data_IF_409175103883
#
_entry.id   IF_409175103883
#
_cell.length_a   1.000
_cell.length_b   1.000
_cell.length_c   1.000
_cell.angle_alpha   90.00
_cell.angle_beta   90.00
_cell.angle_gamma   90.00
#
_symmetry.space_group_name_H-M   'P 1'
#
loop_
_entity.id
_entity.type
_entity.pdbx_description
1 polymer ?
#
# COMPACT_ATOMS: atom_id res chain seq x y z
N UNK A 1 4.87 12.91 9.68
CA UNK A 1 3.66 12.99 8.46
C UNK A 1 3.13 14.23 8.16
N UNK A 2 3.31 14.79 6.65
CA UNK A 2 2.80 16.12 6.68
C UNK A 2 1.51 16.14 5.47
N UNK A 3 0.51 16.53 5.80
CA UNK A 3 -0.68 16.25 5.12
C UNK A 3 -1.04 17.14 4.08
N UNK A 4 -1.43 16.96 2.86
CA UNK A 4 -2.32 18.41 2.30
C UNK A 4 -3.05 18.95 2.96
N UNK A 5 -3.78 20.13 2.94
CA UNK A 5 -4.86 20.98 3.07
C UNK A 5 -5.72 20.26 2.13
N UNK A 6 -6.57 19.36 2.09
CA UNK A 6 -8.12 19.14 1.80
C UNK A 6 -9.47 19.55 2.06
N UNK A 7 -10.06 20.04 1.18
CA UNK A 7 -11.56 20.71 2.17
C UNK A 7 -12.48 19.60 2.68
N UNK A 8 -12.15 18.34 2.11
CA UNK A 8 -13.03 16.63 2.83
C UNK A 8 -11.94 16.30 3.42
N UNK A 9 -11.06 16.38 4.40
CA UNK A 9 -10.69 15.15 4.95
C UNK A 9 -10.78 13.98 5.59
N UNK A 10 -11.73 14.26 5.79
CA UNK A 10 -12.49 13.42 6.55
C UNK A 10 -13.11 11.89 5.77
N UNK A 11 -13.22 12.12 4.29
CA UNK A 11 -14.01 11.19 3.40
C UNK A 11 -12.18 10.33 3.05
N UNK A 12 -11.20 11.34 2.86
CA UNK A 12 -10.26 10.82 2.37
C UNK A 12 -9.25 9.90 3.17
N UNK A 13 -10.08 10.20 4.65
CA UNK A 13 -9.56 8.95 5.88
C UNK A 13 -9.98 7.97 6.15
N UNK A 14 -11.62 8.30 5.89
CA UNK A 14 -12.49 7.26 6.00
C UNK A 14 -11.99 6.00 4.78
N UNK A 15 -11.90 7.10 3.47
CA UNK A 15 -11.56 5.71 2.12
C UNK A 15 -9.87 5.09 2.52
N UNK A 16 -9.20 5.72 3.01
CA UNK A 16 -7.74 5.91 3.37
C UNK A 16 -7.61 4.23 4.70
N UNK A 17 -8.55 4.62 5.45
CA UNK A 17 -8.75 3.33 6.52
C UNK A 17 -9.33 2.10 5.39
N UNK A 18 -10.06 1.93 4.83
CA UNK A 18 -10.56 0.96 3.99
C UNK A 18 -9.81 0.71 2.70
N UNK A 19 -8.57 1.57 2.75
CA UNK A 19 -7.54 0.84 1.20
C UNK A 19 -7.04 0.43 2.55
N UNK A 20 -6.32 0.61 3.45
CA UNK A 20 -5.19 -0.07 4.71
C UNK A 20 -5.81 -1.29 4.99
N UNK A 21 -7.39 -1.56 5.23
CA UNK A 21 -8.10 -2.65 5.47
C UNK A 21 -7.86 -3.67 4.33
N UNK A 22 -8.32 -3.33 3.27
CA UNK A 22 -8.24 -4.13 1.79
C UNK A 22 -6.62 -4.56 1.87
N UNK A 23 -5.53 -3.66 1.97
CA UNK A 23 -4.29 -4.26 1.42
C UNK A 23 -3.61 -5.44 2.87
N UNK A 24 -4.15 -5.22 4.61
CA UNK A 24 -4.50 -5.73 5.01
C UNK A 24 -4.76 -7.22 4.80
N UNK A 25 -5.62 -7.36 4.46
CA UNK A 25 -6.39 -8.47 4.02
C UNK A 25 -5.66 -8.90 3.18
N UNK A 26 -5.32 -8.51 1.81
CA UNK A 26 -4.72 -9.27 0.65
C UNK A 26 -3.07 -10.02 1.46
N UNK A 27 -2.74 -9.36 1.85
CA UNK A 27 -1.70 -10.22 2.70
C UNK A 27 -1.73 -10.77 3.56
N UNK A 28 -2.89 -10.68 4.67
CA UNK A 28 -3.04 -12.27 5.13
C UNK A 28 -4.01 -13.60 5.04
N UNK A 29 -4.39 -13.17 3.21
CA UNK A 29 -5.02 -13.96 2.82
C UNK A 29 -3.93 -15.04 2.11
N UNK A 30 -5.07 -15.96 2.48
CA UNK A 30 -4.12 -17.97 2.15
C UNK A 30 -3.99 -17.27 0.96
N UNK A 31 -2.60 -17.72 -0.23
CA UNK A 31 -2.21 -17.79 -1.28
C UNK A 31 -3.12 -18.34 -2.05
N UNK A 32 -3.84 -19.71 -1.68
CA UNK A 32 -4.47 -20.70 -2.57
C UNK A 32 -6.34 -19.40 -2.81
N UNK A 33 -6.37 -18.50 -2.34
CA UNK A 33 -7.45 -17.36 -2.08
C UNK A 33 -7.16 -16.63 -3.72
N UNK A 34 -6.11 -16.48 -3.88
CA UNK A 34 -5.61 -15.37 -4.71
C UNK A 34 -5.29 -16.44 -5.97
N UNK A 35 -4.72 -17.48 -5.69
CA UNK A 35 -4.23 -18.37 -7.12
C UNK A 35 -4.72 -19.80 -7.08
N UNK A 36 -5.20 -20.25 -8.20
CA UNK A 36 -4.80 -21.83 -8.23
C UNK A 36 -3.82 -22.37 -7.99
N UNK A 37 -4.43 -23.80 -7.57
CA UNK A 37 -3.15 -24.79 -6.85
C UNK A 37 -2.44 -25.34 -7.59
N UNK A 38 -2.51 -25.32 -9.08
CA UNK A 38 -1.76 -25.66 -10.29
C UNK A 38 -0.60 -25.17 -10.56
N UNK A 39 -0.12 -23.64 -9.67
CA UNK A 39 1.05 -22.41 -9.57
C UNK A 39 1.56 -22.95 -8.65
N UNK A 40 2.31 -23.90 -8.09
CA UNK A 40 2.78 -24.02 -6.93
C UNK A 40 4.11 -23.79 -7.09
N UNK A 41 5.21 -23.77 -8.11
CA UNK A 41 6.36 -23.05 -8.22
C UNK A 41 6.48 -21.19 -8.49
N UNK A 42 5.52 -21.45 -9.40
CA UNK A 42 5.50 -19.51 -9.56
C UNK A 42 5.01 -18.82 -8.66
N UNK A 43 4.36 -19.32 -7.55
CA UNK A 43 3.90 -18.97 -6.36
C UNK A 43 4.62 -18.04 -5.48
N UNK A 44 5.79 -18.70 -5.47
CA UNK A 44 6.87 -17.74 -5.07
C UNK A 44 6.98 -16.36 -5.75
N UNK A 45 7.21 -16.45 -6.73
CA UNK A 45 7.79 -15.11 -7.48
C UNK A 45 6.49 -14.30 -7.55
N UNK A 46 5.21 -14.90 -7.91
CA UNK A 46 3.93 -14.80 -7.98
C UNK A 46 3.39 -13.51 -6.50
N UNK A 47 3.65 -14.32 -4.52
CA UNK A 47 3.43 -14.10 -3.84
C UNK A 47 4.59 -12.43 -3.82
N UNK A 48 6.09 -12.24 -4.45
CA UNK A 48 6.61 -11.33 -4.21
C UNK A 48 6.68 -10.24 -4.96
N UNK A 49 5.85 -10.54 -6.35
CA UNK A 49 5.33 -9.42 -7.31
C UNK A 49 3.76 -8.95 -6.20
N UNK A 50 3.34 -9.70 -5.36
CA UNK A 50 1.72 -9.19 -4.90
C UNK A 50 2.53 -7.93 -3.89
N UNK A 51 3.41 -8.84 -2.64
CA UNK A 51 4.02 -7.58 -2.04
C UNK A 51 4.53 -6.07 -2.76
N UNK A 52 5.32 -6.32 -3.72
CA UNK A 52 5.61 -4.86 -4.52
C UNK A 52 4.51 -4.72 -4.58
N UNK A 53 3.63 -4.70 -5.38
CA UNK A 53 2.20 -4.17 -6.41
C UNK A 53 1.44 -3.39 -5.21
N UNK A 54 1.02 -4.27 -4.59
CA UNK A 54 0.12 -4.00 -2.96
C UNK A 54 1.08 -2.58 -1.95
N UNK A 55 2.32 -2.56 -2.03
CA UNK A 55 2.73 -2.00 -1.51
C UNK A 55 2.91 -0.17 -2.42
N UNK A 56 3.21 -0.27 -3.83
CA UNK A 56 3.22 0.30 -4.65
C UNK A 56 1.65 1.26 -4.71
N UNK A 57 0.31 0.36 -4.53
CA UNK A 57 -0.85 0.76 -4.28
C UNK A 57 -1.30 1.51 -3.50
N UNK A 58 -0.44 1.24 -2.13
CA UNK A 58 -1.19 1.86 -1.05
C UNK A 58 -0.25 2.99 -0.95
N UNK A 59 1.29 2.93 -1.31
CA UNK A 59 2.07 4.65 -1.48
C UNK A 59 1.33 5.34 -2.06
N UNK A 60 0.77 5.03 -3.55
CA UNK A 60 -0.02 5.83 -4.64
C UNK A 60 -0.85 6.16 -4.06
N UNK A 61 -1.85 5.39 -3.22
CA UNK A 61 -3.45 6.41 -2.54
C UNK A 61 -2.99 7.36 -1.70
N UNK A 62 -2.05 7.09 -1.20
CA UNK A 62 -1.59 8.50 -0.13
C UNK A 62 -0.49 9.29 -0.96
N UNK A 63 0.06 9.19 -2.42
CA UNK A 63 0.42 10.58 -2.08
C UNK A 63 -0.31 11.28 -2.99
N UNK A 64 -1.91 11.47 -2.51
CA UNK A 64 -3.04 12.16 -3.04
C UNK A 64 -3.02 13.21 -1.44
N UNK A 65 -2.94 12.78 -0.55
CA UNK A 65 -3.60 13.49 1.10
C UNK A 65 -2.00 13.53 2.09
N UNK A 66 -0.85 12.63 1.86
CA UNK A 66 0.59 13.22 2.21
C UNK A 66 1.64 13.48 1.82
N UNK A 67 2.63 14.03 1.89
CA UNK A 67 3.65 14.58 1.20
C UNK A 67 4.21 13.45 1.48
N UNK A 68 5.55 12.34 0.15
CA UNK A 68 6.37 11.76 0.58
C UNK A 68 7.81 12.04 1.20
N UNK A 69 7.53 12.06 2.40
CA UNK A 69 8.62 11.91 3.43
C UNK A 69 9.48 11.25 3.85
N UNK A 70 10.49 11.69 4.42
CA UNK A 70 11.11 10.31 4.83
C UNK A 70 10.84 9.63 6.53
N UNK A 71 9.60 10.61 6.86
CA UNK A 71 8.80 9.86 8.03
C UNK A 71 7.64 9.26 7.22
N UNK A 72 7.05 9.48 6.09
CA UNK A 72 5.93 8.59 5.58
C UNK A 72 6.47 7.16 5.20
N UNK A 73 8.29 7.26 4.49
CA UNK A 73 8.50 5.85 4.28
C UNK A 73 8.51 4.88 5.53
N UNK A 74 9.01 5.35 6.66
CA UNK A 74 9.10 4.69 7.89
C UNK A 74 8.03 3.98 8.26
N UNK A 75 7.12 5.24 8.57
CA UNK A 75 5.61 4.21 8.54
C UNK A 75 4.56 3.33 8.03
N UNK A 76 5.22 3.27 6.84
CA UNK A 76 4.75 2.34 6.07
C UNK A 76 5.34 1.24 5.91
N UNK A 77 6.88 1.56 6.10
CA UNK A 77 7.80 0.37 6.27
C UNK A 77 7.51 -0.50 7.40
N UNK A 78 7.45 0.51 8.32
CA UNK A 78 6.99 -0.33 10.23
C UNK A 78 5.64 -0.92 9.80
N UNK A 79 4.55 -0.97 8.64
CA UNK A 79 3.50 -1.51 9.12
C UNK A 79 3.34 -2.94 8.02
N UNK A 80 4.20 -2.51 6.91
CA UNK A 80 5.05 -3.87 6.08
C UNK A 80 5.62 -4.83 7.46
N UNK A 81 6.53 -4.16 8.33
CA UNK A 81 7.03 -4.98 9.05
C UNK A 81 5.87 -5.81 10.05
N UNK A 82 4.81 -5.23 10.27
CA UNK A 82 4.03 -5.66 11.58
C UNK A 82 3.69 -6.70 10.75
N UNK A 83 3.21 -6.68 9.47
CA UNK A 83 1.96 -7.43 8.91
C UNK A 83 3.26 -8.76 8.32
N UNK A 84 4.28 -8.29 8.37
CA UNK A 84 5.39 -9.82 8.30
C UNK A 84 5.44 -10.51 9.32
N UNK A 85 5.36 -9.99 10.38
CA UNK A 85 5.56 -10.20 12.21
C UNK A 85 4.29 -11.21 12.04
N UNK A 86 2.75 -10.51 12.09
CA UNK A 86 1.13 -10.98 11.98
C UNK A 86 1.24 -12.36 11.40
N UNK A 87 2.16 -12.47 10.06
CA UNK A 87 1.90 -13.44 9.05
C UNK A 87 3.01 -14.66 9.67
N UNK A 88 4.10 -14.55 10.84
CA UNK A 88 4.46 -15.60 11.63
C UNK A 88 3.58 -16.15 12.38
N UNK A 89 2.37 -15.61 12.55
CA UNK A 89 1.15 -16.30 13.82
C UNK A 89 0.33 -17.14 13.01
N UNK A 90 0.32 -16.76 11.57
CA UNK A 90 -0.56 -17.72 10.80
C UNK A 90 -0.35 -19.02 10.55
N UNK A 91 -1.04 -20.07 10.26
CA UNK A 91 -0.44 -21.47 10.43
C UNK A 91 -0.39 -21.24 8.52
N UNK A 92 -1.16 -20.82 7.62
CA UNK A 92 -0.78 -20.72 6.21
C UNK A 92 -0.16 -19.86 5.63
N UNK A 93 0.95 -19.00 6.72
CA UNK A 93 1.75 -17.78 5.90
C UNK A 93 2.97 -18.35 7.10
N UNK A 94 3.93 -17.64 6.13
CA UNK A 94 5.42 -17.64 6.89
C UNK A 94 6.04 -16.11 6.98
N UNK A 95 6.87 -16.59 7.51
CA UNK A 95 7.71 -14.94 8.04
C UNK A 95 8.52 -14.74 7.09
N UNK A 96 9.03 -14.06 5.98
CA UNK A 96 9.91 -13.88 5.40
C UNK A 96 10.92 -13.01 4.76
N UNK A 97 12.23 -13.00 5.61
CA UNK A 97 12.83 -12.05 5.36
C UNK A 97 12.96 -10.95 3.75
N UNK A 98 12.79 -11.94 2.27
CA UNK A 98 12.60 -11.21 1.72
C UNK A 98 11.42 -10.94 1.17
N UNK A 99 10.23 -10.75 1.81
CA UNK A 99 8.90 -10.11 1.76
C UNK A 99 9.21 -9.07 2.12
N UNK A 100 9.93 -8.22 3.27
CA UNK A 100 10.33 -7.30 3.44
C UNK A 100 10.75 -6.59 2.53
N UNK A 101 12.23 -7.16 1.84
CA UNK A 101 12.79 -6.47 1.23
C UNK A 101 11.46 -5.86 -0.09
N UNK A 102 11.12 -7.03 -0.65
CA UNK A 102 9.67 -6.36 -1.86
C UNK A 102 8.64 -5.49 -1.37
N UNK A 103 8.27 -5.44 0.22
CA UNK A 103 7.63 -4.65 0.29
C UNK A 103 8.19 -3.02 0.17
N UNK A 104 9.91 -2.97 0.49
CA UNK A 104 10.91 -1.78 0.61
C UNK A 104 10.42 -1.44 -0.89
N UNK A 105 10.39 -2.28 -2.21
CA UNK A 105 10.86 -2.01 -3.31
C UNK A 105 9.95 -0.82 -4.31
N UNK A 106 8.46 -2.01 -3.54
CA UNK A 106 7.45 -1.49 -3.66
C UNK A 106 6.81 0.01 -3.26
N UNK A 107 7.57 0.47 -1.75
CA UNK A 107 7.32 2.25 -1.58
C UNK A 107 8.17 2.70 -1.66
N UNK A 108 9.26 2.12 -2.20
CA UNK A 108 10.13 3.10 -3.25
C UNK A 108 9.87 3.32 -4.74
N UNK A 109 9.33 2.47 -5.71
CA UNK A 109 8.64 2.65 -7.01
C UNK A 109 7.32 3.35 -6.72
N UNK A 110 6.67 2.99 -4.99
CA UNK A 110 5.44 3.73 -5.10
C UNK A 110 5.60 5.41 -4.85
N UNK A 111 6.46 5.68 -4.15
CA UNK A 111 7.24 7.22 -3.93
C UNK A 111 7.40 7.50 -5.26
N UNK A 112 8.67 7.33 -5.87
CA UNK A 112 8.78 7.40 -7.29
C UNK A 112 7.41 8.34 -7.89
N UNK A 113 7.19 6.86 -8.08
CA UNK A 113 5.53 7.37 -8.96
C UNK A 113 4.49 8.02 -8.60
N UNK A 114 4.35 8.81 -7.64
CA UNK A 114 3.61 9.20 -6.54
C UNK A 114 3.97 10.69 -6.65
N UNK A 115 5.33 10.70 -6.26
CA UNK A 115 6.17 12.27 -6.37
C UNK A 115 5.96 12.68 -8.28
N UNK A 116 6.05 11.95 -9.28
CA UNK A 116 6.13 12.24 -10.62
C UNK A 116 4.94 12.27 -11.14
N UNK A 117 3.87 11.45 -11.05
CA UNK A 117 2.71 11.17 -11.78
C UNK A 117 1.40 11.92 -11.22
N UNK A 118 1.11 11.42 -10.14
CA UNK A 118 0.36 11.42 -8.70
C UNK A 118 0.25 12.09 -7.73
N UNK A 119 1.15 13.17 -7.29
CA UNK A 119 1.54 13.93 -6.47
C UNK A 119 0.25 15.16 -5.91
N UNK A 120 -0.62 15.06 -5.12
CA UNK A 120 -1.22 15.75 -4.51
C UNK A 120 -2.82 15.23 -5.42
N UNK A 121 -2.81 14.26 -6.30
CA UNK A 121 -4.13 13.53 -6.94
C UNK A 121 -5.51 14.31 -6.29
N UNK A 122 -5.26 13.92 -5.16
CA UNK A 122 -6.54 13.79 -4.23
C UNK A 122 -7.20 15.26 -4.27
N UNK A 123 -6.10 16.35 -3.93
CA UNK A 123 -6.29 17.57 -4.29
C UNK A 123 -6.94 18.18 -5.54
N UNK A 124 -6.40 17.99 -6.40
CA UNK A 124 -6.54 18.41 -7.51
C UNK A 124 -7.86 17.85 -7.69
N UNK A 125 -8.51 16.51 -7.64
CA UNK A 125 -9.80 16.35 -7.73
C UNK A 125 -10.99 16.98 -7.07
N UNK A 126 -10.42 17.32 -5.46
CA UNK A 126 -11.62 18.32 -4.96
C UNK A 126 -11.63 19.66 -5.75
N UNK A 127 -10.60 20.30 -5.94
CA UNK A 127 -10.35 21.52 -6.89
C UNK A 127 -11.32 21.35 -7.90
N UNK A 128 -11.04 20.06 -9.12
CA UNK A 128 -12.31 19.93 -9.82
C UNK A 128 -13.44 19.93 -9.93
N UNK A 129 -13.98 19.15 -8.68
CA UNK A 129 -15.26 19.12 -8.26
C UNK A 129 -15.96 20.12 -7.58
N UNK A 130 -15.19 21.04 -6.94
CA UNK A 130 -15.67 22.15 -6.33
C UNK A 130 -15.75 23.18 -7.36
N UNK A 131 -14.76 23.43 -8.26
CA UNK A 131 -15.11 24.36 -9.34
C UNK A 131 -15.95 24.07 -10.28
N UNK A 132 -16.85 23.29 -10.75
CA UNK A 132 -18.10 22.76 -11.23
C UNK A 132 -19.19 22.97 -10.43
N UNK A 133 -19.33 23.64 -9.53
CA UNK A 133 -20.41 23.61 -8.38
C UNK A 133 -20.43 25.40 -8.01
#
# INVERSE_FOLDING_TARGET
MRFYHLERPKLWFALGFLVIFFVTFIMFAPPEWLFSSEIKEESIYIDKIIHTLVFVFLVLWFSGQVKMTLSFFVIVSFYGCIVELVQYYLPYRSFEWLDLLFNQIGIVIGIMLGEVLLKKWSLNLEEMILKDR
#
